data_IF_427016485465
#
_entry.id   IF_427016485465
#
_cell.length_a   1.000
_cell.length_b   1.000
_cell.length_c   1.000
_cell.angle_alpha   90.00
_cell.angle_beta   90.00
_cell.angle_gamma   90.00
#
_symmetry.space_group_name_H-M   'P 1'
#
loop_
_entity.id
_entity.type
_entity.pdbx_description
1 polymer ?
#
# COMPACT_ATOMS: atom_id res chain seq x y z
N UNK A 1 -6.73 44.93 -14.07
CA UNK A 1 -5.83 45.29 -13.25
C UNK A 1 -5.54 44.62 -11.64
N UNK A 2 -4.27 43.46 -11.70
CA UNK A 2 -4.81 42.94 -10.40
C UNK A 2 -3.84 42.66 -9.97
N UNK A 3 -2.67 43.46 -9.31
CA UNK A 3 -1.43 43.77 -8.94
C UNK A 3 -0.53 42.20 -8.64
N UNK A 4 0.60 41.93 -9.04
CA UNK A 4 1.81 41.23 -8.95
C UNK A 4 2.28 41.51 -7.41
N UNK A 5 2.32 40.72 -6.53
CA UNK A 5 2.68 40.75 -5.20
C UNK A 5 4.09 39.74 -5.83
N UNK A 6 5.05 40.30 -5.75
CA UNK A 6 6.53 39.43 -5.78
C UNK A 6 6.99 39.36 -4.53
N UNK A 7 7.23 37.48 -4.39
CA UNK A 7 7.56 37.29 -3.14
C UNK A 7 9.58 37.52 -3.08
N UNK A 8 9.79 37.89 -2.00
CA UNK A 8 10.99 37.91 -2.08
C UNK A 8 11.61 37.02 -1.48
N UNK A 9 13.11 36.85 -2.03
CA UNK A 9 13.72 35.15 -2.28
C UNK A 9 14.40 35.28 -0.71
N UNK A 10 14.45 36.10 0.27
CA UNK A 10 15.29 36.38 1.63
C UNK A 10 14.70 35.76 2.90
N UNK A 11 13.62 35.15 2.80
CA UNK A 11 13.15 34.56 4.00
C UNK A 11 13.02 33.22 4.35
N UNK A 12 14.09 33.19 4.18
CA UNK A 12 14.68 31.51 4.00
C UNK A 12 15.57 30.95 5.57
N UNK A 13 16.08 31.68 5.79
CA UNK A 13 16.77 31.50 7.08
C UNK A 13 16.04 31.80 8.86
N UNK A 14 15.41 31.17 8.84
CA UNK A 14 15.44 30.67 10.18
C UNK A 14 13.94 29.15 10.22
N UNK A 15 14.75 28.24 10.18
CA UNK A 15 14.25 27.22 10.58
C UNK A 15 15.01 26.24 11.19
N UNK A 16 14.99 26.34 12.96
CA UNK A 16 16.04 26.39 13.26
C UNK A 16 14.43 24.84 13.88
N UNK A 17 15.54 23.52 13.11
CA UNK A 17 15.11 22.27 13.81
C UNK A 17 14.84 21.81 15.31
N UNK A 18 14.42 21.88 16.61
CA UNK A 18 14.53 21.69 17.91
C UNK A 18 15.70 20.11 17.55
N UNK A 19 16.71 20.19 18.61
CA UNK A 19 17.51 19.30 19.14
C UNK A 19 17.08 17.78 19.09
N UNK A 20 16.20 17.87 19.69
CA UNK A 20 14.78 16.72 19.86
C UNK A 20 14.03 15.98 18.47
N UNK A 21 14.14 16.53 17.69
CA UNK A 21 13.77 16.13 15.86
C UNK A 21 14.74 15.59 15.27
N UNK A 22 15.63 16.08 15.53
CA UNK A 22 17.05 15.58 14.61
C UNK A 22 17.61 14.29 15.59
N UNK A 23 17.72 14.13 16.64
CA UNK A 23 17.59 13.09 17.68
C UNK A 23 16.97 11.94 17.10
N UNK A 24 15.73 11.57 17.23
CA UNK A 24 14.64 10.84 16.45
C UNK A 24 14.73 10.40 14.97
N UNK A 25 15.53 11.93 14.21
CA UNK A 25 15.72 11.60 13.29
C UNK A 25 16.86 10.77 12.49
N UNK A 26 17.95 10.42 13.52
CA UNK A 26 19.13 9.77 13.55
C UNK A 26 18.69 8.13 13.79
N UNK A 27 17.89 8.08 15.05
CA UNK A 27 17.65 7.00 15.21
C UNK A 27 16.77 6.26 14.76
N UNK A 28 15.44 6.40 13.95
CA UNK A 28 15.03 6.08 12.76
C UNK A 28 15.26 5.81 11.72
N UNK A 29 16.75 6.43 11.44
CA UNK A 29 17.61 6.06 10.00
C UNK A 29 18.13 4.94 10.62
N UNK A 30 18.98 5.23 11.81
CA UNK A 30 19.74 3.76 12.30
C UNK A 30 18.84 2.31 12.34
N UNK A 31 17.62 1.99 13.05
CA UNK A 31 16.41 1.49 12.91
C UNK A 31 16.34 0.88 11.45
N UNK A 32 16.48 1.51 10.67
CA UNK A 32 16.48 1.50 9.04
C UNK A 32 16.87 0.82 8.61
N UNK A 33 18.56 0.85 9.13
CA UNK A 33 19.92 0.11 8.30
C UNK A 33 20.07 -1.30 9.36
N UNK A 34 19.63 -1.78 10.95
CA UNK A 34 19.63 -2.59 11.05
C UNK A 34 18.73 -3.54 11.45
N UNK A 35 17.61 -3.89 10.11
CA UNK A 35 16.99 -5.25 10.25
C UNK A 35 14.95 -4.67 10.46
N UNK A 36 14.85 -5.07 8.99
CA UNK A 36 13.25 -4.42 8.56
C UNK A 36 12.67 -5.35 9.42
N UNK A 37 12.54 -6.37 9.60
CA UNK A 37 11.47 -7.34 10.14
C UNK A 37 11.08 -7.09 11.35
N UNK A 38 11.34 -6.27 12.35
CA UNK A 38 10.91 -5.80 13.81
C UNK A 38 10.64 -3.98 14.02
N UNK A 39 10.22 -3.65 12.59
CA UNK A 39 9.82 -2.22 12.68
C UNK A 39 8.50 -2.00 12.68
N UNK A 40 7.89 -1.55 14.38
CA UNK A 40 6.57 -1.46 14.21
C UNK A 40 6.10 -0.07 12.97
N UNK A 41 5.09 -0.27 12.03
CA UNK A 41 4.63 0.81 11.32
C UNK A 41 3.68 1.36 12.03
N UNK A 42 2.59 1.16 12.61
CA UNK A 42 1.70 1.97 13.76
C UNK A 42 1.66 2.92 14.12
N UNK A 43 0.92 3.57 14.01
CA UNK A 43 1.34 5.27 14.85
C UNK A 43 2.83 6.14 14.16
N UNK A 44 3.46 5.58 12.77
CA UNK A 44 4.50 6.51 12.53
C UNK A 44 4.30 7.52 11.76
N UNK A 45 2.97 7.52 10.83
CA UNK A 45 2.69 8.79 10.41
C UNK A 45 2.37 10.00 11.69
N UNK A 46 1.99 9.40 12.26
CA UNK A 46 1.34 10.61 13.58
C UNK A 46 2.74 10.85 14.29
N UNK A 47 3.76 9.85 14.13
CA UNK A 47 4.93 10.59 15.18
C UNK A 47 5.66 11.32 14.39
N UNK A 48 5.41 11.96 13.08
CA UNK A 48 6.28 12.35 11.74
C UNK A 48 4.96 13.80 11.11
N UNK A 49 4.07 13.81 12.03
CA UNK A 49 2.90 14.74 11.59
C UNK A 49 3.47 16.49 11.24
N UNK A 50 4.16 16.84 11.96
CA UNK A 50 5.08 18.31 11.59
C UNK A 50 5.30 18.00 10.25
N UNK A 51 5.91 17.01 9.53
CA UNK A 51 6.38 16.70 8.26
C UNK A 51 5.30 16.86 7.44
N UNK A 52 4.10 16.09 7.47
CA UNK A 52 3.10 16.22 7.00
C UNK A 52 2.08 17.74 7.02
N UNK A 53 2.12 18.27 8.04
CA UNK A 53 1.67 19.74 7.62
C UNK A 53 2.45 20.33 7.08
N UNK A 54 3.92 20.24 6.98
CA UNK A 54 4.95 21.21 6.42
C UNK A 54 4.94 21.52 4.75
N UNK A 55 4.81 19.85 4.47
CA UNK A 55 4.16 19.88 2.34
C UNK A 55 2.73 19.99 2.54
N UNK A 56 2.14 21.07 3.04
CA UNK A 56 1.00 21.61 3.10
C UNK A 56 -0.35 20.15 2.55
N UNK A 57 -0.24 19.46 3.70
CA UNK A 57 -1.49 18.48 3.16
C UNK A 57 -2.93 19.00 3.89
N UNK A 58 -3.92 18.56 3.21
CA UNK A 58 -5.26 18.66 3.79
C UNK A 58 -5.84 18.42 4.99
N UNK A 59 -6.32 19.05 5.73
CA UNK A 59 -7.05 19.24 6.97
C UNK A 59 -7.69 17.73 7.17
N UNK A 60 -8.05 17.13 6.43
CA UNK A 60 -9.04 15.82 6.08
C UNK A 60 -8.05 14.89 6.46
N UNK A 61 -6.76 15.06 6.06
CA UNK A 61 -5.63 13.86 5.60
C UNK A 61 -4.55 14.24 7.48
N UNK A 62 -4.26 15.31 7.64
CA UNK A 62 -3.95 15.46 8.91
C UNK A 62 -4.78 15.23 10.26
N UNK A 63 -6.23 15.06 10.22
CA UNK A 63 -6.94 14.53 11.19
C UNK A 63 -6.54 13.14 10.66
N UNK A 64 -6.51 12.32 9.71
CA UNK A 64 -6.53 10.70 9.65
C UNK A 64 -5.43 10.31 9.99
N UNK A 65 -4.48 11.10 9.63
CA UNK A 65 -2.93 10.89 10.46
C UNK A 65 -3.22 10.93 11.84
N UNK A 66 -3.40 11.81 12.51
CA UNK A 66 -3.36 12.53 14.12
C UNK A 66 -4.19 11.39 14.98
N UNK A 67 -5.61 11.28 14.14
CA UNK A 67 -6.83 10.83 14.87
C UNK A 67 -7.22 8.97 14.63
N UNK A 68 -6.37 8.66 13.29
CA UNK A 68 -6.75 7.38 12.83
C UNK A 68 -8.21 7.80 11.90
N UNK A 69 -8.12 6.92 10.56
CA UNK A 69 -9.27 6.94 9.84
C UNK A 69 -10.17 6.45 10.16
N UNK A 70 -11.29 7.33 10.19
CA UNK A 70 -12.63 7.61 10.12
C UNK A 70 -13.23 6.67 8.99
N UNK A 71 -14.05 5.07 9.16
CA UNK A 71 -14.38 4.34 8.45
C UNK A 71 -15.65 5.08 7.66
N UNK A 72 -15.95 5.40 6.26
CA UNK A 72 -17.06 6.15 5.94
C UNK A 72 -18.22 5.61 6.20
N UNK A 73 -18.97 5.54 7.02
CA UNK A 73 -20.30 4.58 7.22
C UNK A 73 -21.28 5.74 6.60
N UNK A 74 -22.11 5.20 5.65
CA UNK A 74 -23.49 6.13 5.54
C UNK A 74 -24.48 5.19 6.96
N UNK A 75 -24.40 4.12 7.05
CA UNK A 75 -25.13 3.58 8.28
C UNK A 75 -24.25 2.56 9.32
N UNK A 76 -24.51 2.57 10.65
CA UNK A 76 -24.01 1.71 11.85
C UNK A 76 -24.61 0.25 11.49
N UNK A 77 -23.52 -0.51 10.91
CA UNK A 77 -23.60 -1.77 10.56
C UNK A 77 -23.97 -2.54 11.86
N UNK A 78 -25.44 -3.44 11.89
CA UNK A 78 -25.44 -4.46 12.97
C UNK A 78 -24.44 -5.34 13.79
N UNK A 79 -24.90 -5.60 15.06
CA UNK A 79 -23.70 -6.51 16.03
C UNK A 79 -23.63 -7.84 14.66
N UNK A 80 -22.34 -8.20 14.75
CA UNK A 80 -22.68 -9.32 14.23
C UNK A 80 -21.54 -10.16 14.51
N UNK A 81 -21.52 -11.86 14.80
CA UNK A 81 -20.82 -12.78 14.93
C UNK A 81 -20.30 -13.92 13.84
N UNK A 82 -19.52 -13.96 12.69
CA UNK A 82 -19.60 -14.33 12.04
C UNK A 82 -18.57 -15.38 12.12
N UNK A 83 -18.71 -16.74 11.55
CA UNK A 83 -17.59 -17.76 11.33
C UNK A 83 -16.39 -17.77 10.51
N UNK A 84 -15.46 -18.43 11.00
CA UNK A 84 -14.13 -18.36 10.12
C UNK A 84 -14.44 -19.08 8.65
N UNK A 85 -14.23 -18.25 7.67
CA UNK A 85 -14.23 -19.31 6.64
C UNK A 85 -13.20 -20.44 6.20
N UNK A 86 -13.48 -22.13 5.35
CA UNK A 86 -13.04 -23.03 5.62
C UNK A 86 -11.40 -22.68 5.07
N UNK A 87 -11.10 -21.76 3.95
CA UNK A 87 -9.69 -21.70 3.97
C UNK A 87 -9.11 -21.05 4.90
N UNK A 88 -9.30 -20.36 6.10
CA UNK A 88 -8.82 -20.16 7.56
C UNK A 88 -8.42 -21.09 8.39
N UNK A 89 -9.40 -21.70 8.37
CA UNK A 89 -9.83 -23.48 9.30
C UNK A 89 -8.75 -24.71 8.54
N UNK A 90 -8.70 -24.15 7.10
CA UNK A 90 -7.79 -25.21 6.51
C UNK A 90 -6.23 -24.86 6.47
N UNK A 91 -6.23 -24.14 6.95
CA UNK A 91 -4.84 -23.50 7.02
C UNK A 91 -4.32 -22.88 8.72
N UNK A 92 -5.06 -23.56 9.61
CA UNK A 92 -5.11 -22.70 10.89
C UNK A 92 -3.57 -23.18 11.76
N UNK A 93 -2.22 -23.55 11.18
CA UNK A 93 -1.66 -23.29 11.81
C UNK A 93 -1.11 -21.39 10.97
N UNK A 94 -0.86 -21.32 10.14
CA UNK A 94 -0.56 -20.15 9.21
C UNK A 94 -1.77 -18.58 10.09
N UNK A 95 -2.51 -19.60 10.13
CA UNK A 95 -3.39 -17.88 10.38
C UNK A 95 -3.46 -18.00 12.19
N UNK A 96 -2.98 -18.62 13.36
CA UNK A 96 -2.02 -19.16 14.34
C UNK A 96 -0.86 -18.05 14.40
N UNK A 97 -0.07 -17.97 13.13
CA UNK A 97 1.45 -17.51 13.36
C UNK A 97 0.90 -15.83 12.51
N UNK A 98 0.14 -15.52 11.68
CA UNK A 98 0.02 -14.51 11.34
C UNK A 98 -0.79 -13.85 12.80
N UNK A 99 -1.69 -14.23 13.30
CA UNK A 99 -2.27 -13.55 14.27
C UNK A 99 -1.12 -13.03 15.41
N UNK A 100 0.02 -14.01 15.94
CA UNK A 100 0.83 -13.10 16.91
C UNK A 100 1.92 -12.81 16.37
N UNK A 101 2.14 -12.78 15.06
CA UNK A 101 3.24 -11.41 14.27
C UNK A 101 2.41 -10.30 14.17
N UNK A 102 1.18 -10.18 14.18
CA UNK A 102 0.17 -9.26 13.86
C UNK A 102 -0.16 -8.27 15.30
N UNK A 103 -0.02 -9.56 16.50
CA UNK A 103 -0.06 -8.71 17.60
C UNK A 103 1.10 -8.35 18.46
N UNK A 104 2.48 -9.30 17.88
CA UNK A 104 3.65 -8.47 18.29
C UNK A 104 4.00 -6.93 17.57
N UNK A 105 3.57 -6.57 16.34
CA UNK A 105 3.77 -5.56 15.50
C UNK A 105 2.33 -4.53 16.17
N UNK A 106 1.96 -5.21 17.12
CA UNK A 106 0.75 -4.10 17.84
C UNK A 106 -0.17 -3.81 16.68
N UNK A 107 -0.31 -4.36 15.51
CA UNK A 107 -1.20 -4.30 14.39
C UNK A 107 -3.11 -4.36 15.02
N UNK A 108 -2.93 -5.37 15.85
CA UNK A 108 -4.59 -5.81 16.58
C UNK A 108 -4.24 -6.16 18.20
N UNK A 109 -5.13 -5.90 18.58
CA UNK A 109 -5.34 -6.11 20.07
C UNK A 109 -6.44 -7.57 20.68
N UNK A 110 -5.59 -8.00 21.29
CA UNK A 110 -6.54 -8.93 21.91
C UNK A 110 -7.80 -8.18 22.66
N UNK A 111 -8.86 -8.91 22.61
CA UNK A 111 -10.24 -7.90 23.24
C UNK A 111 -10.40 -9.05 24.65
N UNK A 112 -10.78 -8.18 25.74
CA UNK A 112 -11.87 -8.96 26.75
C UNK A 112 -12.84 -9.12 26.93
N UNK A 113 -13.61 -8.80 26.06
CA UNK A 113 -15.21 -8.99 25.63
C UNK A 113 -14.87 -9.02 24.02
N UNK A 114 -15.83 -9.64 23.17
CA UNK A 114 -16.50 -9.85 22.07
C UNK A 114 -16.92 -8.11 21.35
N UNK A 115 -15.81 -8.01 20.13
CA UNK A 115 -16.05 -6.52 19.80
C UNK A 115 -17.30 -6.58 18.94
N UNK A 116 -18.11 -5.80 18.43
CA UNK A 116 -19.33 -5.35 18.25
C UNK A 116 -19.54 -6.22 17.07
N UNK A 117 -18.45 -6.13 15.62
CA UNK A 117 -18.99 -7.13 14.82
C UNK A 117 -17.83 -8.06 14.51
N UNK A 118 -17.80 -9.44 14.92
CA UNK A 118 -17.17 -10.28 14.58
C UNK A 118 -16.91 -10.87 13.21
N UNK A 119 -16.05 -10.57 12.45
CA UNK A 119 -16.10 -10.98 11.46
C UNK A 119 -15.09 -11.99 10.76
N UNK A 120 -15.44 -12.72 9.74
CA UNK A 120 -14.53 -13.92 9.48
C UNK A 120 -13.05 -13.80 9.11
N UNK A 121 -12.32 -14.77 9.58
CA UNK A 121 -10.84 -14.94 8.64
C UNK A 121 -10.75 -15.48 7.19
N UNK A 122 -10.20 -14.65 6.31
CA UNK A 122 -9.96 -15.79 5.22
C UNK A 122 -8.48 -15.82 4.79
N UNK A 123 -7.92 -17.43 4.73
CA UNK A 123 -6.62 -17.20 4.05
C UNK A 123 -6.63 -17.47 2.25
N UNK A 124 -6.08 -16.49 1.62
CA UNK A 124 -5.63 -16.42 0.15
C UNK A 124 -4.77 -17.08 0.23
N UNK A 125 -4.34 -18.13 -0.92
CA UNK A 125 -2.88 -18.51 -1.55
C UNK A 125 -2.76 -18.03 -2.63
N UNK A 126 -1.98 -17.40 -3.13
CA UNK A 126 -1.73 -17.32 -4.55
C UNK A 126 -0.70 -18.39 -5.15
N UNK A 127 -0.43 -18.09 -6.81
CA UNK A 127 -0.30 -19.30 -7.66
C UNK A 127 1.61 -19.67 -6.98
N UNK A 128 2.32 -18.86 -6.46
CA UNK A 128 3.47 -19.04 -5.63
C UNK A 128 3.37 -19.09 -4.02
N UNK A 129 2.06 -19.86 -4.00
CA UNK A 129 2.22 -20.21 -2.56
C UNK A 129 2.16 -19.53 -1.20
N UNK A 130 1.91 -18.19 -1.70
CA UNK A 130 2.52 -17.63 -0.48
C UNK A 130 0.95 -16.96 0.08
N UNK A 131 0.58 -17.12 1.35
CA UNK A 131 -0.53 -17.38 2.04
C UNK A 131 -0.55 -15.66 2.45
N UNK A 132 -1.48 -15.07 2.53
CA UNK A 132 -2.32 -13.87 3.20
C UNK A 132 -3.43 -14.08 4.02
N UNK A 133 -3.27 -13.07 5.42
CA UNK A 133 -4.68 -13.34 6.20
C UNK A 133 -5.48 -12.14 5.80
N UNK A 134 -6.82 -12.46 5.05
CA UNK A 134 -7.73 -11.27 5.50
C UNK A 134 -8.65 -11.33 6.08
N UNK A 135 -9.22 -10.06 6.70
CA UNK A 135 -10.48 -10.19 7.11
C UNK A 135 -11.30 -9.69 6.49
N UNK A 136 -12.47 -10.49 6.04
CA UNK A 136 -13.98 -10.77 5.83
C UNK A 136 -14.82 -9.46 5.92
N UNK A 137 -14.26 -8.35 5.35
CA UNK A 137 -15.35 -7.27 5.75
C UNK A 137 -16.74 -7.45 5.17
N UNK A 138 -16.97 -7.96 4.30
CA UNK A 138 -18.08 -8.16 3.32
C UNK A 138 -19.31 -7.15 3.85
N UNK A 139 -19.88 -7.99 4.87
CA UNK A 139 -20.49 -7.19 6.26
C UNK A 139 -20.63 -5.90 6.30
N UNK A 140 -19.69 -5.04 6.77
CA UNK A 140 -19.17 -3.86 7.15
C UNK A 140 -19.25 -2.97 5.93
N UNK A 141 -18.17 -3.74 5.10
CA UNK A 141 -18.53 -3.28 3.69
C UNK A 141 -20.14 -2.88 2.74
N UNK A 142 -21.08 -3.19 3.10
CA UNK A 142 -22.40 -3.17 2.84
C UNK A 142 -22.75 -1.67 3.63
N UNK A 143 -22.07 -1.39 4.41
CA UNK A 143 -22.36 0.35 5.27
C UNK A 143 -21.89 1.04 4.87
N UNK A 144 -20.97 0.87 3.78
CA UNK A 144 -19.94 2.13 3.49
C UNK A 144 -20.70 2.71 2.64
N UNK A 145 -19.95 4.38 2.86
CA UNK A 145 -20.65 4.92 1.62
C UNK A 145 -19.36 4.66 0.29
N UNK A 146 -19.72 4.32 -1.14
CA UNK A 146 -19.19 3.90 -2.27
C UNK A 146 -18.30 5.01 -2.35
N UNK A 147 -16.46 4.20 -2.41
CA UNK A 147 -15.41 5.35 -2.62
C UNK A 147 -15.05 4.85 -4.04
N UNK A 148 -14.81 5.81 -4.91
CA UNK A 148 -13.73 5.56 -6.01
C UNK A 148 -12.90 6.35 -5.98
N UNK A 149 -11.28 5.48 -6.71
CA UNK A 149 -10.47 6.21 -6.73
C UNK A 149 -9.59 5.71 -8.20
N UNK A 150 -9.00 6.88 -8.73
CA UNK A 150 -8.23 6.33 -9.86
C UNK A 150 -7.26 6.43 -9.94
N UNK A 151 -6.45 5.26 -9.85
CA UNK A 151 -5.10 5.01 -9.37
C UNK A 151 -4.41 5.61 -10.56
N UNK A 152 -2.79 5.81 -10.33
CA UNK A 152 -1.79 5.72 -10.91
C UNK A 152 -1.67 4.77 -11.65
N UNK A 153 -1.36 4.42 -13.00
CA UNK A 153 -0.96 3.42 -13.85
C UNK A 153 0.56 3.49 -14.32
N UNK A 154 0.77 2.62 -15.03
CA UNK A 154 2.24 2.88 -15.96
C UNK A 154 2.13 3.86 -17.25
N UNK A 155 1.09 4.13 -17.73
CA UNK A 155 0.67 4.83 -18.39
C UNK A 155 1.39 6.03 -18.18
N UNK A 156 0.83 6.71 -16.79
CA UNK A 156 1.70 7.67 -16.29
C UNK A 156 3.01 7.99 -16.47
N UNK A 157 4.21 7.09 -16.04
CA UNK A 157 5.20 7.03 -16.01
C UNK A 157 5.69 7.07 -17.55
N UNK A 158 5.32 6.34 -18.50
CA UNK A 158 5.11 6.80 -19.74
C UNK A 158 5.70 7.98 -20.24
N UNK A 159 4.49 8.74 -19.42
CA UNK A 159 4.69 10.26 -20.18
C UNK A 159 6.30 10.72 -19.34
N UNK A 160 7.15 10.61 -18.30
CA UNK A 160 7.99 10.48 -17.80
C UNK A 160 9.17 9.85 -18.81
N UNK A 161 9.24 8.98 -18.88
CA UNK A 161 10.05 8.33 -19.69
C UNK A 161 10.68 8.54 -21.47
N UNK A 162 12.28 9.23 -21.36
CA UNK A 162 12.37 9.42 -22.79
C UNK A 162 13.35 8.48 -23.16
N UNK A 163 14.08 8.58 -24.53
CA UNK A 163 15.37 7.71 -24.58
C UNK A 163 16.28 8.11 -23.74
N UNK A 164 16.64 6.95 -23.41
CA UNK A 164 18.26 6.81 -22.46
C UNK A 164 17.97 7.54 -20.85
N UNK A 165 17.03 7.83 -20.49
CA UNK A 165 16.30 7.98 -19.10
C UNK A 165 16.98 7.06 -18.26
N UNK A 166 17.46 7.34 -16.75
CA UNK A 166 17.44 6.68 -15.94
C UNK A 166 15.96 6.54 -14.86
N UNK A 167 16.14 5.60 -14.16
CA UNK A 167 14.66 5.39 -13.36
C UNK A 167 15.20 4.50 -11.91
N UNK A 168 14.76 5.25 -10.81
CA UNK A 168 14.45 4.40 -9.69
C UNK A 168 13.50 4.27 -9.30
N UNK A 169 13.19 3.13 -8.32
CA UNK A 169 11.88 2.83 -7.87
C UNK A 169 12.04 2.36 -6.28
N UNK A 170 10.83 2.46 -5.77
CA UNK A 170 10.87 1.77 -3.99
C UNK A 170 9.34 1.80 -4.36
N UNK A 171 9.10 0.98 -3.18
CA UNK A 171 7.81 -0.10 -2.19
C UNK A 171 7.94 0.48 -0.91
N UNK A 172 6.55 0.24 -0.59
CA UNK A 172 6.59 0.35 1.08
C UNK A 172 6.09 -0.32 1.99
N UNK A 173 6.88 -1.01 2.79
CA UNK A 173 6.39 -1.62 3.44
C UNK A 173 5.30 -1.90 4.41
N UNK A 174 4.55 -3.00 4.07
CA UNK A 174 3.06 -3.14 5.03
C UNK A 174 2.11 -1.47 5.06
N UNK A 175 2.56 -1.12 3.67
CA UNK A 175 1.64 0.41 3.22
C UNK A 175 0.31 0.61 4.01
N UNK A 176 -0.77 -0.40 4.07
CA UNK A 176 -1.73 -0.07 4.98
C UNK A 176 -1.80 0.12 6.25
N UNK A 177 -0.71 -0.67 7.17
CA UNK A 177 -0.83 -1.09 7.86
C UNK A 177 -0.34 0.67 8.84
N UNK A 178 -0.04 1.06 8.27
CA UNK A 178 0.83 2.72 8.61
C UNK A 178 -0.35 3.61 9.12
N UNK A 179 -1.17 3.32 8.70
CA UNK A 179 -2.79 3.63 8.70
C UNK A 179 -3.45 3.68 10.22
N UNK A 180 -3.18 4.47 11.33
CA UNK A 180 -4.13 3.99 12.50
C UNK A 180 -5.74 4.03 12.15
N UNK A 181 -6.79 2.88 12.49
CA UNK A 181 -8.13 3.71 12.67
C UNK A 181 -8.48 3.97 13.59
N UNK A 182 -9.31 4.96 13.40
CA UNK A 182 -10.10 5.69 14.05
C UNK A 182 -10.36 5.12 15.30
N UNK A 183 -10.39 5.42 17.17
CA UNK A 183 -10.43 4.23 18.18
C UNK A 183 -11.82 3.73 18.51
N UNK A 184 -12.93 4.42 17.98
CA UNK A 184 -14.43 3.63 17.89
C UNK A 184 -14.59 3.51 16.82
N UNK A 185 -14.09 3.01 15.65
CA UNK A 185 -14.04 2.37 14.36
C UNK A 185 -13.53 0.90 14.96
N UNK A 186 -12.38 0.54 15.63
CA UNK A 186 -11.96 -0.84 15.74
C UNK A 186 -12.88 -1.31 15.85
N UNK A 187 -13.99 -1.53 16.80
CA UNK A 187 -14.82 -2.73 17.32
C UNK A 187 -16.05 -3.32 16.11
N UNK A 188 -15.61 -2.62 15.20
CA UNK A 188 -16.47 -2.85 13.49
C UNK A 188 -15.44 -3.89 12.46
N UNK A 189 -13.64 -3.89 13.33
CA UNK A 189 -12.91 -4.88 12.86
C UNK A 189 -12.37 -5.84 13.70
N UNK A 190 -13.69 -6.29 14.30
CA UNK A 190 -12.80 -7.69 15.51
C UNK A 190 -13.01 -8.67 14.54
N UNK A 191 -12.50 -9.94 15.24
CA UNK A 191 -12.34 -11.00 14.48
C UNK A 191 -12.33 -12.02 15.72
N UNK A 192 -12.48 -13.49 15.58
CA UNK A 192 -12.21 -14.48 16.73
C UNK A 192 -11.24 -15.65 16.13
N UNK A 193 -10.65 -15.91 16.93
CA UNK A 193 -10.01 -17.29 16.60
C UNK A 193 -10.02 -18.50 18.13
N UNK A 194 -9.95 -19.87 17.55
CA UNK A 194 -10.02 -20.67 18.44
C UNK A 194 -8.96 -21.47 18.59
N UNK A 195 -8.35 -21.22 20.20
CA UNK A 195 -7.44 -21.81 20.91
C UNK A 195 -7.98 -22.92 21.52
N UNK A 196 -7.76 -24.39 20.79
CA UNK A 196 -8.18 -25.71 21.43
C UNK A 196 -9.85 -25.43 21.18
N UNK A 197 -10.49 -24.94 23.16
CA UNK A 197 -11.53 -25.26 24.01
C UNK A 197 -11.99 -23.58 23.47
N UNK A 198 -11.28 -22.93 23.91
CA UNK A 198 -10.88 -21.28 23.57
C UNK A 198 -11.37 -20.40 22.83
N UNK A 199 -11.98 -19.31 22.40
CA UNK A 199 -12.87 -18.33 21.51
C UNK A 199 -12.08 -17.13 22.42
N UNK A 200 -10.76 -16.58 21.28
CA UNK A 200 -10.63 -15.24 21.73
C UNK A 200 -10.90 -14.47 20.82
N UNK A 201 -10.60 -13.04 21.17
CA UNK A 201 -11.33 -12.15 20.23
C UNK A 201 -10.33 -11.07 19.90
N UNK A 202 -10.12 -10.71 18.87
CA UNK A 202 -8.86 -9.57 18.59
C UNK A 202 -9.74 -8.45 17.33
N UNK A 203 -9.03 -7.67 17.66
CA UNK A 203 -9.61 -6.00 16.31
C UNK A 203 -8.35 -5.59 16.29
N UNK A 204 -8.69 -4.98 14.81
CA UNK A 204 -7.45 -4.45 13.97
C UNK A 204 -7.17 -2.91 14.41
N UNK A 205 -6.48 -2.31 14.98
CA UNK A 205 -6.56 -0.93 15.17
C UNK A 205 -5.32 -0.34 14.26
N UNK A 206 -5.26 -0.83 12.40
CA UNK A 206 -4.75 -0.35 12.01
C UNK A 206 -5.91 -0.65 10.57
N UNK A 207 -5.44 0.09 9.51
CA UNK A 207 -5.97 -0.24 8.07
C UNK A 207 -6.09 -1.81 7.71
N UNK A 208 -7.20 -2.48 7.66
CA UNK A 208 -6.86 -4.17 7.46
C UNK A 208 -6.82 -4.00 5.74
N UNK A 209 -6.55 -5.35 5.60
CA UNK A 209 -7.21 -5.66 3.93
C UNK A 209 -8.35 -6.16 4.04
N UNK A 210 -9.05 -5.74 2.86
CA UNK A 210 -10.56 -6.35 3.30
C UNK A 210 -11.45 -5.16 3.38
N UNK A 211 -11.45 -4.40 3.64
CA UNK A 211 -11.98 -2.81 3.51
C UNK A 211 -12.42 -2.33 2.40
N UNK A 212 -13.57 -1.98 1.81
CA UNK A 212 -13.87 -1.13 0.48
C UNK A 212 -13.03 0.20 -0.13
N UNK A 213 -13.15 0.79 1.33
CA UNK A 213 -12.16 2.22 1.73
C UNK A 213 -11.18 2.11 1.68
N UNK A 214 -10.21 1.03 1.67
CA UNK A 214 -8.71 0.90 1.88
C UNK A 214 -7.93 1.67 0.71
N UNK A 215 -8.11 1.21 0.01
CA UNK A 215 -7.27 1.65 -1.22
C UNK A 215 -7.38 3.23 -1.85
N UNK A 216 -8.61 3.74 -1.53
CA UNK A 216 -9.10 4.82 -1.75
C UNK A 216 -8.32 5.90 -0.74
N UNK A 217 -8.24 5.67 0.86
CA UNK A 217 -7.78 6.70 1.81
C UNK A 217 -6.54 6.49 1.31
N UNK A 218 -5.90 5.35 1.58
CA UNK A 218 -4.50 5.07 0.79
C UNK A 218 -3.71 6.14 0.12
N UNK A 219 -4.41 6.38 -0.82
CA UNK A 219 -3.79 6.86 -1.69
C UNK A 219 -4.19 8.27 -1.52
N UNK A 220 -5.36 8.86 -1.56
CA UNK A 220 -5.37 9.81 -0.50
C UNK A 220 -4.06 10.60 0.62
N UNK A 221 -3.70 9.67 0.99
CA UNK A 221 -2.60 9.93 1.93
C UNK A 221 -1.46 10.26 1.69
N UNK A 222 -1.42 9.36 0.22
CA UNK A 222 0.36 9.42 -0.68
C UNK A 222 -0.10 10.97 -1.50
N UNK A 223 -1.17 11.08 -2.06
CA UNK A 223 -1.45 12.14 -2.98
C UNK A 223 -0.53 13.56 -2.64
N UNK A 224 -0.49 13.67 -1.07
CA UNK A 224 0.39 15.09 -1.21
C UNK A 224 1.26 14.97 -1.24
N UNK A 225 2.64 13.73 -0.96
CA UNK A 225 3.91 13.56 -1.03
C UNK A 225 4.03 13.46 -2.83
N UNK A 226 3.21 12.89 -3.99
CA UNK A 226 3.23 12.93 -4.81
C UNK A 226 3.14 14.51 -5.93
N UNK A 227 2.06 15.25 -5.07
CA UNK A 227 2.10 16.88 -5.46
C UNK A 227 2.93 17.26 -5.21
N UNK A 228 3.83 17.27 -3.85
CA UNK A 228 4.72 18.12 -3.08
C UNK A 228 5.78 17.62 -4.30
N UNK A 229 6.50 16.72 -4.53
CA UNK A 229 7.59 16.01 -5.68
C UNK A 229 7.46 16.72 -7.16
N UNK A 230 6.04 16.62 -7.14
CA UNK A 230 5.66 17.69 -8.77
C UNK A 230 5.71 18.38 -8.68
N UNK A 231 5.27 19.59 -8.08
CA UNK A 231 5.54 21.17 -7.52
C UNK A 231 7.23 21.09 -7.07
N UNK A 232 7.98 20.43 -6.91
CA UNK A 232 9.28 21.07 -7.14
C UNK A 232 10.05 20.53 -8.58
N UNK A 233 8.84 19.71 -9.83
CA UNK A 233 9.48 19.66 -11.03
C UNK A 233 9.90 18.01 -10.68
N UNK A 234 9.75 17.24 -10.18
CA UNK A 234 10.11 15.96 -10.08
C UNK A 234 9.17 14.45 -10.74
N UNK A 235 9.50 14.29 -11.72
CA UNK A 235 9.27 13.05 -11.99
C UNK A 235 8.59 11.88 -11.55
N UNK A 236 7.92 11.65 -11.13
CA UNK A 236 7.12 10.74 -9.94
C UNK A 236 5.97 9.82 -10.18
N UNK A 237 5.86 8.74 -10.51
CA UNK A 237 4.35 7.99 -10.29
C UNK A 237 4.31 7.21 -8.89
N UNK A 238 3.06 7.02 -8.45
CA UNK A 238 2.94 6.16 -7.52
C UNK A 238 1.53 5.31 -7.70
N UNK A 239 1.60 4.38 -7.56
CA UNK A 239 0.47 3.31 -7.32
C UNK A 239 0.51 2.49 -6.21
N UNK A 240 -0.09 3.44 -5.35
CA UNK A 240 -0.11 2.32 -3.96
C UNK A 240 0.65 2.59 -2.71
N UNK A 241 1.69 1.17 -3.17
CA UNK A 241 2.77 0.88 -2.64
C UNK A 241 3.78 1.34 -3.26
N UNK A 242 3.77 1.24 -4.46
CA UNK A 242 5.03 0.67 -5.40
C UNK A 242 5.14 2.47 -6.12
N UNK A 243 6.23 3.00 -6.36
CA UNK A 243 6.82 4.36 -7.13
C UNK A 243 7.84 4.22 -7.65
N UNK A 244 7.85 5.15 -9.00
CA UNK A 244 8.93 4.99 -10.39
C UNK A 244 9.19 6.71 -10.06
N UNK A 245 10.44 7.33 -9.89
CA UNK A 245 11.39 8.45 -10.41
C UNK A 245 11.75 7.98 -11.84
N UNK A 246 11.68 9.51 -12.74
CA UNK A 246 12.34 9.07 -13.62
C UNK A 246 13.38 10.74 -13.79
N UNK A 247 14.16 10.68 -14.68
CA UNK A 247 15.21 11.87 -15.16
C UNK A 247 16.05 11.23 -16.05
N UNK A 248 16.31 12.77 -16.92
CA UNK A 248 17.63 11.85 -18.39
C UNK A 248 19.23 12.55 -18.18
N UNK A 249 19.26 13.00 -17.05
CA UNK A 249 20.61 12.88 -16.31
C UNK A 249 20.48 12.06 -15.37
N UNK A 250 21.64 11.13 -15.33
CA UNK A 250 22.61 10.58 -13.98
C UNK A 250 22.25 10.84 -12.57
N UNK A 251 23.30 11.97 -12.76
CA UNK A 251 23.34 13.10 -11.83
C UNK A 251 22.11 13.25 -10.86
N UNK A 252 21.12 13.85 -11.56
CA UNK A 252 20.02 14.74 -10.93
C UNK A 252 19.20 13.45 -10.65
N UNK A 253 18.97 12.56 -11.74
CA UNK A 253 18.06 11.08 -11.02
C UNK A 253 18.48 10.82 -9.52
N UNK A 254 20.06 10.45 -9.53
CA UNK A 254 20.36 10.55 -8.20
C UNK A 254 19.62 11.30 -7.14
N UNK A 255 20.16 12.43 -7.31
CA UNK A 255 19.80 13.46 -6.18
C UNK A 255 18.01 13.20 -6.02
N UNK A 256 16.92 13.08 -7.28
CA UNK A 256 16.09 12.67 -7.22
C UNK A 256 15.64 11.53 -6.04
N UNK A 257 16.14 10.44 -6.48
CA UNK A 257 15.81 9.02 -6.41
C UNK A 257 16.13 9.49 -4.12
N UNK A 258 17.60 10.50 -3.36
CA UNK A 258 18.19 10.22 -2.43
C UNK A 258 17.40 11.63 -1.66
N UNK A 259 16.83 12.27 -2.34
CA UNK A 259 15.66 13.15 -1.60
C UNK A 259 14.13 12.59 -1.58
N UNK A 260 13.56 11.40 -2.32
CA UNK A 260 12.42 10.82 -2.13
C UNK A 260 12.64 9.88 -1.28
N UNK A 261 13.54 9.22 -1.09
CA UNK A 261 13.69 8.43 -0.47
C UNK A 261 14.10 9.10 1.31
N UNK A 262 14.68 10.11 1.23
CA UNK A 262 14.60 10.96 2.25
C UNK A 262 13.41 11.04 3.11
N UNK A 263 12.33 11.74 2.15
CA UNK A 263 11.28 12.42 2.08
C UNK A 263 10.03 10.85 2.92
N UNK A 264 10.63 9.87 1.98
CA UNK A 264 9.59 8.68 2.48
C UNK A 264 9.94 8.50 3.97
N UNK A 265 11.25 8.49 4.45
CA UNK A 265 11.07 8.14 5.88
C UNK A 265 11.16 9.24 6.73
N UNK A 266 11.59 10.88 6.32
CA UNK A 266 10.32 11.33 7.01
C UNK A 266 9.34 11.60 7.23
N UNK A 267 8.11 11.09 6.29
CA UNK A 267 6.67 11.19 6.28
C UNK A 267 6.60 9.89 7.25
N UNK A 268 7.36 9.08 8.12
CA UNK A 268 7.08 8.09 8.44
C UNK A 268 6.86 6.29 8.09
N UNK A 269 6.98 6.58 6.59
CA UNK A 269 6.87 5.65 5.88
C UNK A 269 8.14 4.34 6.26
N UNK A 270 7.89 3.24 5.79
CA UNK A 270 9.09 2.30 5.99
C UNK A 270 8.88 1.67 4.71
N UNK A 271 10.09 1.56 4.23
CA UNK A 271 10.61 1.32 2.92
C UNK A 271 10.89 -0.53 2.51
N UNK A 272 10.38 -1.19 2.00
CA UNK A 272 10.32 -2.75 1.54
C UNK A 272 12.00 -2.87 0.92
N UNK A 273 12.81 -3.77 1.83
CA UNK A 273 14.19 -3.44 1.92
C UNK A 273 14.68 -4.43 0.05
N UNK A 274 13.78 -5.03 0.12
CA UNK A 274 13.84 -6.35 -1.09
C UNK A 274 13.31 -5.77 -2.46
N UNK A 275 12.79 -4.38 -2.52
CA UNK A 275 11.73 -4.03 -3.86
C UNK A 275 12.31 -2.89 -4.25
N UNK A 276 13.24 -1.97 -3.28
CA UNK A 276 13.86 -0.83 -4.05
C UNK A 276 14.95 -1.00 -4.81
N UNK A 277 14.98 0.11 -5.45
CA UNK A 277 15.80 0.24 -6.56
C UNK A 277 16.34 1.69 -6.70
N UNK A 278 17.13 2.04 -5.59
CA UNK A 278 17.63 3.75 -5.43
C UNK A 278 18.62 4.04 -5.94
N UNK A 279 19.35 3.10 -6.57
CA UNK A 279 20.82 3.81 -7.51
C UNK A 279 19.96 3.23 -8.94
N UNK A 280 19.84 4.71 -9.54
CA UNK A 280 19.91 4.87 -10.87
C UNK A 280 19.49 4.22 -12.19
N UNK A 281 18.99 3.07 -12.79
CA UNK A 281 19.07 2.71 -13.90
C UNK A 281 18.37 2.59 -15.08
N UNK A 282 18.39 1.89 -16.31
CA UNK A 282 17.95 2.23 -17.69
C UNK A 282 17.05 1.41 -17.94
N UNK A 283 17.44 0.05 -16.80
CA UNK A 283 16.38 -1.49 -16.98
C UNK A 283 15.73 -1.56 -15.68
N UNK A 284 14.51 -2.00 -15.44
CA UNK A 284 13.81 -2.11 -13.78
C UNK A 284 12.38 -2.69 -14.96
N UNK A 285 11.46 -3.35 -14.15
CA UNK A 285 10.19 -3.78 -13.90
C UNK A 285 9.42 -3.49 -12.64
N UNK A 286 8.54 -2.62 -13.20
CA UNK A 286 7.87 -2.03 -12.39
C UNK A 286 6.23 -2.11 -12.52
N UNK A 287 5.15 -2.54 -11.97
CA UNK A 287 3.68 -2.89 -12.06
C UNK A 287 3.37 -4.30 -13.16
N UNK A 288 4.48 -5.09 -13.21
CA UNK A 288 4.78 -6.06 -14.03
C UNK A 288 5.03 -5.80 -15.33
N UNK A 289 5.62 -4.79 -15.41
CA UNK A 289 6.10 -4.49 -17.12
C UNK A 289 7.77 -4.31 -16.72
N UNK A 290 8.23 -4.43 -17.55
CA UNK A 290 9.82 -4.35 -18.04
C UNK A 290 9.83 -3.08 -18.92
N UNK A 291 10.91 -2.22 -18.23
CA UNK A 291 11.27 -1.22 -19.09
C UNK A 291 12.66 -1.26 -19.37
N UNK A 292 13.03 -0.76 -20.91
CA UNK A 292 14.36 -0.98 -21.46
C UNK A 292 14.25 0.13 -22.03
N UNK A 293 14.87 1.69 -21.59
CA UNK A 293 15.09 3.09 -21.35
C UNK A 293 16.36 3.18 -22.70
N UNK A 294 17.20 2.90 -22.67
CA UNK A 294 18.35 2.23 -23.92
C UNK A 294 17.89 1.97 -25.23
N UNK A 295 17.03 0.94 -24.80
CA UNK A 295 16.24 0.77 -26.26
C UNK A 295 15.10 0.90 -26.76
N UNK A 296 14.53 1.91 -25.97
CA UNK A 296 13.00 2.16 -26.15
C UNK A 296 12.41 1.57 -26.12
N UNK A 297 12.40 0.27 -25.37
CA UNK A 297 10.97 -0.74 -25.34
C UNK A 297 10.85 -0.86 -23.71
N UNK A 298 9.27 -1.02 -24.13
CA UNK A 298 8.55 -1.68 -22.84
C UNK A 298 8.00 -2.69 -23.23
N UNK A 299 8.04 -3.94 -22.35
CA UNK A 299 7.88 -5.16 -22.69
C UNK A 299 6.80 -5.69 -21.62
N UNK A 300 5.89 -6.98 -21.75
CA UNK A 300 5.32 -7.68 -20.51
C UNK A 300 6.21 -8.87 -20.27
N UNK A 301 6.72 -9.00 -18.99
CA UNK A 301 7.77 -10.18 -18.54
C UNK A 301 7.28 -11.90 -19.16
N UNK A 302 8.40 -12.39 -19.11
CA UNK A 302 8.44 -13.61 -20.00
C UNK A 302 7.24 -14.30 -18.89
N UNK A 303 7.23 -14.38 -17.58
CA UNK A 303 6.80 -14.95 -16.64
C UNK A 303 5.19 -14.96 -16.63
N UNK A 304 4.93 -13.88 -16.60
CA UNK A 304 3.52 -12.87 -17.08
C UNK A 304 3.35 -13.58 -18.51
N UNK A 305 3.34 -13.65 -19.18
CA UNK A 305 3.29 -14.14 -20.92
C UNK A 305 3.12 -15.29 -20.58
N UNK A 306 3.69 -16.72 -20.17
CA UNK A 306 3.38 -18.01 -19.60
C UNK A 306 2.14 -18.28 -18.90
N UNK A 307 1.85 -17.37 -17.97
CA UNK A 307 0.59 -17.28 -17.26
C UNK A 307 -0.51 -17.65 -18.11
N UNK A 308 -0.56 -16.43 -19.03
CA UNK A 308 -1.64 -16.28 -20.15
C UNK A 308 -1.47 -17.26 -20.63
N UNK A 309 -0.86 -18.18 -21.03
CA UNK A 309 -0.36 -19.10 -22.00
C UNK A 309 -1.01 -20.21 -21.62
N UNK A 310 -0.64 -20.90 -19.97
CA UNK A 310 -1.17 -21.81 -19.70
C UNK A 310 -2.72 -21.86 -19.32
N UNK A 311 -2.88 -20.93 -19.32
CA UNK A 311 -4.57 -20.25 -18.76
C UNK A 311 -5.29 -20.45 -20.27
N UNK A 312 -5.00 -19.86 -21.26
CA UNK A 312 -5.62 -20.33 -22.59
C UNK A 312 -5.31 -21.94 -22.46
N UNK A 313 -4.17 -22.66 -22.65
CA UNK A 313 -4.11 -23.87 -23.12
C UNK A 313 -4.81 -24.96 -21.77
N UNK A 314 -5.35 -24.06 -20.59
CA UNK A 314 -6.42 -25.29 -19.93
C UNK A 314 -7.57 -25.06 -20.12
N UNK A 315 -7.94 -23.47 -20.77
CA UNK A 315 -9.30 -23.24 -21.27
C UNK A 315 -9.46 -24.27 -22.87
N UNK A 316 -8.63 -24.16 -23.54
CA UNK A 316 -8.92 -25.58 -24.72
C UNK A 316 -8.88 -26.80 -24.31
N UNK A 317 -7.54 -27.08 -23.68
CA UNK A 317 -8.06 -28.79 -22.79
C UNK A 317 -10.02 -28.70 -22.15
N UNK A 318 -10.19 -27.98 -21.49
CA UNK A 318 -11.68 -28.03 -21.16
C UNK A 318 -12.72 -28.08 -22.45
N UNK A 319 -12.12 -27.42 -23.22
CA UNK A 319 -13.56 -27.08 -24.36
C UNK A 319 -13.28 -28.64 -25.12
N UNK A 320 -12.55 -29.62 -25.15
CA UNK A 320 -11.85 -30.23 -26.42
C UNK A 320 -12.94 -31.21 -25.24
N UNK A 321 -11.79 -31.65 -23.82
CA UNK A 321 -12.61 -32.62 -22.94
C UNK A 321 -13.62 -32.51 -22.41
N UNK A 322 -14.51 -31.48 -22.35
CA UNK A 322 -15.85 -31.45 -21.66
C UNK A 322 -16.84 -30.42 -22.07
N UNK A 323 -16.40 -29.78 -23.21
CA UNK A 323 -17.27 -28.71 -24.16
C UNK A 323 -17.86 -27.65 -23.14
N UNK A 324 -16.97 -27.67 -21.96
CA UNK A 324 -17.40 -26.55 -20.98
C UNK A 324 -16.18 -25.85 -20.03
N UNK A 325 -16.17 -24.48 -20.24
CA UNK A 325 -15.32 -23.63 -19.14
C UNK A 325 -15.90 -23.09 -18.16
N UNK A 326 -15.45 -23.09 -17.07
CA UNK A 326 -15.56 -22.41 -16.05
C UNK A 326 -15.85 -21.00 -16.10
N UNK A 327 -16.67 -20.29 -15.93
CA UNK A 327 -16.85 -18.80 -15.89
C UNK A 327 -15.92 -18.02 -14.95
N UNK A 328 -15.52 -18.55 -13.70
CA UNK A 328 -13.87 -18.34 -13.12
C UNK A 328 -13.15 -18.34 -13.79
N UNK A 329 -12.95 -19.19 -14.77
CA UNK A 329 -11.39 -19.40 -15.30
C UNK A 329 -11.27 -18.94 -16.56
N UNK A 330 -12.47 -18.23 -17.56
CA UNK A 330 -13.01 -17.43 -18.08
C UNK A 330 -12.48 -15.75 -18.05
N UNK A 331 -13.15 -15.82 -16.73
CA UNK A 331 -12.85 -14.26 -16.02
C UNK A 331 -11.23 -14.04 -15.76
N UNK A 332 -10.67 -14.91 -15.40
CA UNK A 332 -9.22 -14.89 -15.01
C UNK A 332 -8.62 -14.61 -16.19
N UNK A 333 -9.10 -15.53 -17.60
CA UNK A 333 -8.04 -15.35 -18.48
C UNK A 333 -8.61 -13.63 -19.26
N UNK A 334 -9.36 -12.85 -19.23
CA UNK A 334 -9.88 -11.64 -19.58
C UNK A 334 -9.48 -10.85 -18.26
N UNK A 335 -9.30 -10.87 -17.27
CA UNK A 335 -8.05 -10.15 -16.45
C UNK A 335 -6.50 -9.97 -16.43
N UNK A 336 -6.24 -11.21 -17.18
CA UNK A 336 -4.64 -11.56 -17.52
C UNK A 336 -4.50 -10.58 -18.82
N UNK A 337 -5.31 -10.51 -19.51
CA UNK A 337 -5.27 -9.99 -20.92
C UNK A 337 -5.67 -8.66 -20.72
N UNK A 338 -6.06 -7.85 -20.02
CA UNK A 338 -6.49 -6.37 -19.82
C UNK A 338 -5.42 -6.26 -19.41
N UNK A 339 -4.54 -6.63 -18.35
CA UNK A 339 -2.98 -6.18 -17.66
C UNK A 339 -2.50 -6.16 -18.91
N UNK A 340 -2.61 -7.20 -19.83
CA UNK A 340 -1.72 -6.63 -20.85
C UNK A 340 -1.75 -5.64 -22.02
N UNK A 341 -3.19 -5.05 -22.03
CA UNK A 341 -3.21 -4.61 -22.81
C UNK A 341 -3.44 -2.78 -22.66
N UNK A 342 -2.45 -2.62 -21.53
CA UNK A 342 -2.33 -1.54 -21.16
C UNK A 342 -1.31 -0.59 -21.51
N UNK A 343 -0.57 -0.80 -22.69
CA UNK A 343 0.30 -0.09 -23.74
C UNK A 343 0.13 0.20 -24.78
#
# INVERSE_FOLDING_TARGET
MIKDEYFNVNDCNNLSLDFGEISNLTHDYYEYEQGQADIIVKSRLKKHYNFWKNIGCYDYILDTIYNGYRIPFFSTPPSLCLSNNRSAVNHSEFVVEAIHDLLIKGLIEECGSKPFVVNPLIVSVSSSNKKRLILDLRHVNLHLWKTSVKFEDIRIAMQFITNNSYCFKFDLHSAYHHVDIFKSHTDYLGFSWCYGNTVKYFKFLVLPFGLSSTCYIFTKLTRPLVKNWRGEGKQIMMHLDDGIGVHIDLQVCKTLSDEVRQDLILSGFVLKKEKYMWSPVQQLTILDYFIDTEKHLIYIPEERLLKVFKTINLIEYNLEKFSKVSVRLAASLVGQICLCRTL
#
